data_IF_209393576751
#
_entry.id   IF_209393576751
#
_cell.length_a   1.000
_cell.length_b   1.000
_cell.length_c   1.000
_cell.angle_alpha   90.00
_cell.angle_beta   90.00
_cell.angle_gamma   90.00
#
_symmetry.space_group_name_H-M   'P 1'
#
loop_
_entity.id
_entity.type
_entity.pdbx_description
1 polymer ?
#
# COMPACT_ATOMS: atom_id res chain seq x y z
N UNK A 1 32.09 -22.65 -0.63
CA UNK A 1 33.13 -23.08 0.73
C UNK A 1 33.73 -22.24 1.20
N UNK A 2 33.47 -21.89 2.28
CA UNK A 2 34.38 -21.27 3.47
C UNK A 2 33.22 -21.04 4.55
N UNK A 3 33.36 -21.95 5.27
CA UNK A 3 33.48 -22.35 6.93
C UNK A 3 33.12 -21.41 7.85
N UNK A 4 31.91 -21.70 8.25
CA UNK A 4 32.11 -21.88 10.33
C UNK A 4 32.68 -21.04 11.04
N UNK A 5 32.08 -20.32 12.02
CA UNK A 5 32.46 -19.88 12.84
C UNK A 5 31.01 -19.54 13.41
N UNK A 6 30.79 -20.26 14.85
CA UNK A 6 30.28 -19.82 15.74
C UNK A 6 30.91 -19.10 17.20
N UNK A 7 29.94 -18.23 17.43
CA UNK A 7 30.47 -17.38 18.78
C UNK A 7 29.13 -17.03 19.49
N UNK A 8 28.25 -17.64 20.09
CA UNK A 8 28.30 -17.71 21.27
C UNK A 8 28.55 -16.45 21.93
N UNK A 9 27.24 -15.49 22.21
CA UNK A 9 27.07 -14.49 23.40
C UNK A 9 26.64 -15.42 24.64
N UNK A 10 26.55 -16.05 24.80
CA UNK A 10 25.32 -16.81 25.98
C UNK A 10 25.96 -15.16 27.30
N UNK A 11 24.83 -15.26 28.34
CA UNK A 11 24.73 -14.53 29.47
C UNK A 11 24.82 -12.90 29.29
N UNK A 12 23.65 -12.55 29.99
CA UNK A 12 23.00 -11.52 31.35
C UNK A 12 21.88 -11.65 31.20
N UNK A 13 21.41 -12.38 32.59
CA UNK A 13 19.81 -12.40 32.80
C UNK A 13 19.87 -11.35 33.43
N UNK A 14 18.87 -10.70 33.28
CA UNK A 14 18.33 -9.84 34.51
C UNK A 14 16.16 -9.81 33.93
N UNK A 15 16.60 -10.63 35.00
CA UNK A 15 14.84 -10.91 35.43
C UNK A 15 14.74 -9.76 36.32
N UNK A 16 13.67 -8.86 35.77
CA UNK A 16 12.84 -7.76 36.98
C UNK A 16 11.08 -7.78 36.67
N UNK A 17 10.96 -8.51 37.69
CA UNK A 17 9.34 -8.82 38.13
C UNK A 17 8.39 -7.85 37.70
N UNK A 18 8.13 -7.37 37.81
CA UNK A 18 6.66 -6.43 37.93
C UNK A 18 5.11 -6.89 37.75
N UNK A 19 4.57 -7.17 38.05
CA UNK A 19 3.52 -7.83 39.04
C UNK A 19 2.31 -6.62 38.24
N UNK A 20 1.49 -7.22 37.50
CA UNK A 20 0.47 -6.88 37.01
C UNK A 20 -0.58 -7.09 36.71
N UNK A 21 -1.48 -7.97 38.15
CA UNK A 21 -3.00 -8.36 37.98
C UNK A 21 -3.70 -7.23 37.77
N UNK A 22 -4.69 -7.55 36.83
CA UNK A 22 -5.60 -8.50 36.52
C UNK A 22 -7.25 -8.22 35.53
N UNK A 23 -7.64 -8.97 35.09
CA UNK A 23 -9.15 -8.53 34.23
C UNK A 23 -9.17 -9.62 33.11
N UNK A 24 -9.80 -10.68 33.87
CA UNK A 24 -10.20 -11.90 32.89
C UNK A 24 -11.96 -11.73 32.23
N UNK A 25 -12.08 -11.65 31.03
CA UNK A 25 -13.31 -12.26 30.75
C UNK A 25 -13.27 -13.09 29.64
N UNK A 26 -13.82 -14.58 30.12
CA UNK A 26 -13.84 -15.21 28.88
C UNK A 26 -15.56 -15.44 28.20
N UNK A 27 -15.69 -15.52 27.17
CA UNK A 27 -16.99 -15.92 26.43
C UNK A 27 -16.98 -16.21 25.15
N UNK A 28 -16.48 -17.22 24.34
CA UNK A 28 -17.75 -17.24 23.15
C UNK A 28 -17.54 -17.69 21.60
N UNK A 29 -16.63 -18.14 21.52
CA UNK A 29 -16.81 -19.14 20.02
C UNK A 29 -17.49 -18.70 18.74
N UNK A 30 -16.72 -18.64 17.82
CA UNK A 30 -17.21 -19.34 16.66
C UNK A 30 -17.37 -18.30 15.41
N UNK A 31 -16.20 -18.29 14.28
CA UNK A 31 -16.55 -18.44 13.41
C UNK A 31 -16.53 -17.54 12.17
N UNK A 32 -15.83 -16.71 12.22
CA UNK A 32 -15.25 -17.01 10.52
C UNK A 32 -13.96 -16.55 10.19
N UNK A 33 -13.27 -17.56 9.52
CA UNK A 33 -11.88 -17.50 8.45
C UNK A 33 -12.00 -16.55 7.31
N UNK A 34 -11.10 -15.86 7.27
CA UNK A 34 -10.80 -14.96 5.64
C UNK A 34 -10.89 -13.55 5.91
N UNK A 35 -10.12 -13.07 6.83
CA UNK A 35 -9.70 -11.66 6.30
C UNK A 35 -8.42 -11.75 6.42
N UNK A 36 -8.01 -12.10 5.07
CA UNK A 36 -6.35 -12.00 4.32
C UNK A 36 -5.94 -10.59 4.90
N UNK A 37 -5.37 -10.08 5.43
CA UNK A 37 -4.41 -9.28 6.75
C UNK A 37 -3.38 -9.58 5.87
N UNK A 38 -3.19 -8.74 4.94
CA UNK A 38 -2.11 -8.07 3.91
C UNK A 38 -1.45 -7.26 5.09
N UNK A 39 -1.43 -7.39 6.29
CA UNK A 39 -0.79 -5.88 6.93
C UNK A 39 0.60 -6.56 6.63
N UNK A 40 1.41 -6.21 5.24
CA UNK A 40 2.56 -5.73 4.72
C UNK A 40 2.55 -4.83 5.86
N UNK A 41 3.40 -4.80 6.83
CA UNK A 41 4.10 -3.87 7.76
C UNK A 41 5.30 -4.40 7.72
N UNK A 42 6.14 -3.73 6.89
CA UNK A 42 8.02 -3.95 7.08
C UNK A 42 8.41 -4.99 5.90
N UNK A 43 8.69 -4.24 4.76
CA UNK A 43 9.92 -4.84 4.64
C UNK A 43 10.64 -3.49 3.83
N UNK A 44 11.72 -2.95 4.16
CA UNK A 44 12.54 -2.92 4.17
C UNK A 44 13.36 -1.99 3.20
N UNK A 45 13.66 -0.47 3.29
CA UNK A 45 13.38 0.67 2.54
C UNK A 45 14.49 -0.36 1.11
N UNK A 46 13.96 0.27 -0.24
CA UNK A 46 14.71 0.00 -1.53
C UNK A 46 14.09 0.89 -1.99
N UNK A 47 15.12 2.15 -2.61
CA UNK A 47 15.06 3.23 -4.03
C UNK A 47 13.49 4.06 -3.70
N UNK A 48 13.96 5.44 -3.80
CA UNK A 48 13.12 6.40 -3.92
C UNK A 48 11.88 6.33 -3.95
N UNK A 49 11.00 6.97 -3.15
CA UNK A 49 9.56 7.63 -2.58
C UNK A 49 8.57 6.86 -4.12
N UNK A 50 8.33 5.41 -3.59
CA UNK A 50 7.66 4.84 -5.11
C UNK A 50 5.52 5.46 -4.13
N UNK A 51 5.52 7.05 -4.70
CA UNK A 51 4.03 7.41 -4.46
C UNK A 51 3.07 6.20 -4.92
N UNK A 52 1.76 5.76 -3.65
CA UNK A 52 1.03 4.75 -4.16
C UNK A 52 -0.28 6.15 -3.94
N UNK A 53 -1.27 5.42 -4.74
CA UNK A 53 -2.59 5.84 -4.68
C UNK A 53 -3.46 5.22 -4.13
N UNK A 54 -4.46 5.62 -2.77
CA UNK A 54 -5.50 4.62 -2.63
C UNK A 54 -7.09 4.97 -3.52
N UNK A 55 -7.18 4.56 -3.95
CA UNK A 55 -8.27 3.51 -5.06
C UNK A 55 -9.32 4.10 -4.46
N UNK A 56 -9.92 4.27 -3.06
CA UNK A 56 -11.15 4.68 -2.84
C UNK A 56 -10.96 6.23 -2.18
N UNK A 57 -10.02 6.66 -1.90
CA UNK A 57 -10.10 8.41 -1.55
C UNK A 57 -9.43 9.01 -2.94
N UNK A 58 -8.70 8.30 -3.72
CA UNK A 58 -7.70 9.01 -4.57
C UNK A 58 -6.49 9.99 -4.17
N UNK A 59 -6.33 9.90 -3.30
CA UNK A 59 -5.11 10.51 -2.73
C UNK A 59 -3.61 9.55 -1.99
N UNK A 60 -2.70 9.60 -2.04
CA UNK A 60 -1.81 9.63 -1.98
C UNK A 60 -1.84 8.48 -0.25
N UNK A 61 -1.64 7.12 -0.76
CA UNK A 61 -1.97 6.27 0.67
C UNK A 61 -0.60 6.18 1.29
N UNK A 62 -1.54 6.17 3.04
CA UNK A 62 -0.05 6.87 3.86
C UNK A 62 -0.44 8.36 4.37
N UNK A 63 -0.75 8.95 3.46
CA UNK A 63 -0.51 10.57 3.39
C UNK A 63 -1.19 11.19 4.39
N UNK A 64 -1.60 12.06 5.10
CA UNK A 64 -2.18 12.90 6.46
C UNK A 64 -3.73 12.79 4.91
N UNK A 65 -3.43 13.47 3.90
CA UNK A 65 -4.63 13.77 3.67
C UNK A 65 -5.50 12.23 2.47
N UNK A 66 -5.15 11.10 2.99
CA UNK A 66 -5.37 9.89 2.85
C UNK A 66 -6.65 9.40 2.94
N UNK A 67 -8.18 9.52 2.67
CA UNK A 67 -9.06 9.41 3.29
C UNK A 67 -9.81 10.12 4.46
N UNK A 68 -9.11 11.57 4.61
CA UNK A 68 -9.73 12.65 4.96
C UNK A 68 -11.19 12.80 4.66
N UNK A 69 -11.93 13.40 5.66
CA UNK A 69 -13.21 13.69 5.63
C UNK A 69 -13.35 14.99 4.25
N UNK A 70 -13.83 15.08 3.40
CA UNK A 70 -14.20 15.97 2.52
C UNK A 70 -14.94 15.50 1.16
N UNK A 71 -15.66 16.63 0.16
CA UNK A 71 -16.37 16.51 -0.27
C UNK A 71 -16.06 15.87 -1.57
N UNK A 72 -16.49 14.59 -2.33
CA UNK A 72 -16.80 13.43 -3.41
C UNK A 72 -17.04 14.20 -4.97
N UNK A 73 -16.46 13.91 -5.65
CA UNK A 73 -16.95 14.74 -6.77
C UNK A 73 -17.56 13.41 -7.43
N UNK A 74 -18.82 14.07 -7.95
CA UNK A 74 -19.99 13.17 -8.22
C UNK A 74 -19.45 12.58 -9.69
N UNK A 75 -19.19 12.89 -10.65
CA UNK A 75 -18.60 12.61 -11.96
C UNK A 75 -17.67 11.33 -11.48
N UNK A 76 -16.74 11.21 -10.31
CA UNK A 76 -15.60 10.14 -10.38
C UNK A 76 -15.64 9.55 -9.03
N UNK A 77 -16.34 9.81 -8.14
CA UNK A 77 -16.23 9.17 -6.90
C UNK A 77 -15.10 9.54 -5.88
N UNK A 78 -14.01 10.15 -6.63
CA UNK A 78 -12.99 10.47 -5.89
C UNK A 78 -12.68 11.98 -4.63
N UNK A 79 -12.52 11.93 -3.68
CA UNK A 79 -12.36 13.17 -3.22
C UNK A 79 -11.92 14.28 -3.99
N UNK A 80 -12.37 15.65 -3.97
CA UNK A 80 -12.27 16.26 -4.80
C UNK A 80 -10.83 17.13 -4.84
N UNK A 81 -10.17 17.26 -5.61
CA UNK A 81 -8.59 17.80 -5.45
C UNK A 81 -7.66 17.00 -5.38
N UNK A 82 -8.46 15.55 -4.96
CA UNK A 82 -7.35 14.66 -5.04
C UNK A 82 -6.17 14.50 -6.01
N UNK A 83 -5.11 13.51 -6.31
CA UNK A 83 -4.46 13.53 -7.37
C UNK A 83 -5.17 12.55 -8.43
N UNK A 84 -6.42 11.60 -8.36
CA UNK A 84 -7.09 10.81 -9.24
C UNK A 84 -8.30 11.56 -9.54
N UNK A 85 -8.43 12.42 -9.32
CA UNK A 85 -10.21 13.22 -9.37
C UNK A 85 -10.16 13.72 -10.60
N UNK A 86 -11.12 13.07 -11.25
CA UNK A 86 -11.42 13.32 -12.89
C UNK A 86 -10.63 12.46 -13.60
N UNK A 87 -9.49 11.95 -13.14
CA UNK A 87 -8.76 11.11 -14.08
C UNK A 87 -9.26 9.61 -14.09
N UNK A 88 -8.97 9.51 -13.34
CA UNK A 88 -10.11 7.91 -13.17
C UNK A 88 -11.42 7.77 -12.56
N UNK A 89 -12.45 6.46 -13.03
CA UNK A 89 -13.39 6.62 -11.94
C UNK A 89 -13.05 5.65 -10.78
N UNK A 90 -13.68 6.00 -9.38
CA UNK A 90 -12.88 5.38 -8.25
C UNK A 90 -13.85 4.25 -8.49
N UNK A 91 -14.80 3.62 -9.02
CA UNK A 91 -15.75 2.26 -9.48
C UNK A 91 -14.80 1.42 -9.92
N UNK A 92 -13.62 1.93 -10.80
CA UNK A 92 -12.58 1.16 -11.68
C UNK A 92 -11.59 0.45 -10.61
N UNK A 93 -11.65 1.05 -9.30
CA UNK A 93 -10.12 0.71 -8.49
C UNK A 93 -10.34 0.95 -6.93
N UNK A 94 -11.88 0.41 -6.75
CA UNK A 94 -12.24 0.85 -5.33
C UNK A 94 -11.50 -0.58 -4.81
N UNK A 95 -11.26 -0.03 -3.21
CA UNK A 95 -10.66 -1.27 -3.05
C UNK A 95 -9.18 -1.94 -2.95
N UNK A 96 -8.29 -0.57 -3.95
CA UNK A 96 -6.94 -1.19 -4.81
C UNK A 96 -6.42 -0.05 -4.55
N UNK A 97 -5.14 -0.56 -4.25
CA UNK A 97 -3.72 0.32 -4.00
C UNK A 97 -3.04 0.93 -5.91
N UNK A 98 -2.83 1.83 -6.06
CA UNK A 98 -2.03 1.81 -7.40
C UNK A 98 -0.69 2.60 -6.94
N UNK A 99 0.01 1.29 -7.99
CA UNK A 99 1.33 1.83 -7.88
C UNK A 99 1.89 2.97 -8.78
N UNK A 100 2.26 4.10 -8.49
CA UNK A 100 2.58 5.72 -8.78
C UNK A 100 3.90 5.38 -10.01
N UNK A 101 4.69 4.57 -9.77
CA UNK A 101 5.75 3.70 -10.49
C UNK A 101 5.60 3.18 -11.79
N UNK A 102 4.34 2.08 -12.18
CA UNK A 102 4.21 1.27 -13.13
C UNK A 102 3.01 1.28 -13.40
N UNK A 103 2.10 2.64 -12.63
CA UNK A 103 0.42 2.55 -12.77
C UNK A 103 -0.53 1.49 -13.25
N UNK A 104 -0.36 0.21 -12.25
CA UNK A 104 -0.87 -1.02 -11.81
C UNK A 104 -1.40 -0.88 -10.66
N UNK A 105 -2.38 -2.31 -10.43
CA UNK A 105 -2.77 -2.52 -8.97
C UNK A 105 -1.35 -2.95 -8.26
N UNK A 106 -0.93 -2.17 -7.01
CA UNK A 106 -0.06 -2.96 -6.26
C UNK A 106 -0.06 -4.33 -5.51
N UNK A 107 0.56 -5.04 -5.97
CA UNK A 107 0.83 -6.57 -5.46
C UNK A 107 0.04 -7.30 -6.62
N UNK A 108 -0.52 -6.81 -8.02
CA UNK A 108 -1.18 -7.91 -8.67
C UNK A 108 0.22 -8.04 -9.66
N UNK A 109 0.08 -9.40 -10.06
CA UNK A 109 0.82 -9.80 -10.94
C UNK A 109 1.77 -9.25 -12.13
N UNK A 110 0.93 -7.92 -12.33
CA UNK A 110 1.43 -6.95 -13.36
C UNK A 110 2.01 -5.80 -13.22
N UNK A 111 2.24 -5.55 -11.34
CA UNK A 111 2.84 -4.63 -10.78
C UNK A 111 3.84 -4.57 -11.04
N UNK A 112 4.70 -3.36 -11.68
CA UNK A 112 6.14 -3.55 -11.52
C UNK A 112 6.91 -4.70 -12.43
N UNK A 113 6.39 -5.56 -13.19
CA UNK A 113 6.89 -6.30 -14.27
C UNK A 113 7.88 -5.61 -15.23
N UNK A 114 8.81 -6.72 -15.44
CA UNK A 114 9.93 -5.95 -15.68
C UNK A 114 10.03 -5.76 -17.74
N UNK A 115 9.06 -6.95 -17.63
CA UNK A 115 9.04 -7.29 -19.29
C UNK A 115 7.53 -6.38 -19.74
N UNK A 116 7.01 -5.80 -19.31
CA UNK A 116 5.61 -4.88 -19.42
C UNK A 116 5.68 -4.22 -20.29
N UNK A 117 5.44 -3.60 -21.22
CA UNK A 117 5.19 -2.99 -22.27
C UNK A 117 5.17 -1.03 -21.59
N UNK A 118 6.19 -0.39 -21.84
CA UNK A 118 6.47 1.21 -21.27
C UNK A 118 5.56 2.18 -22.46
N UNK A 119 4.15 2.60 -21.76
CA UNK A 119 3.89 3.64 -22.51
C UNK A 119 4.67 4.76 -22.93
N UNK A 120 5.53 5.34 -24.10
CA UNK A 120 6.40 6.30 -24.41
C UNK A 120 5.76 7.93 -24.01
N UNK A 121 4.53 7.81 -23.73
CA UNK A 121 3.97 9.19 -23.55
C UNK A 121 4.63 9.34 -22.04
N UNK A 122 3.97 8.36 -20.78
CA UNK A 122 3.31 8.89 -19.63
C UNK A 122 4.78 8.21 -18.73
N UNK A 123 5.17 7.03 -19.27
CA UNK A 123 6.16 6.08 -18.93
C UNK A 123 5.61 5.20 -17.78
N UNK A 124 4.52 4.72 -17.55
CA UNK A 124 3.38 4.19 -16.59
C UNK A 124 3.64 2.99 -17.77
N UNK A 125 3.16 1.53 -17.33
CA UNK A 125 3.36 0.25 -18.04
C UNK A 125 2.10 0.88 -18.57
N UNK A 126 1.80 0.35 -19.97
CA UNK A 126 0.89 0.57 -21.01
C UNK A 126 -0.50 -0.05 -20.94
N UNK A 127 -1.26 0.87 -20.78
CA UNK A 127 -2.73 0.07 -20.27
C UNK A 127 -3.04 -0.34 -19.12
N UNK A 128 -2.50 0.32 -17.74
CA UNK A 128 -2.12 0.05 -16.99
C UNK A 128 -3.46 1.46 -16.23
N UNK A 129 -4.31 1.40 -14.94
CA UNK A 129 -5.38 2.15 -14.72
C UNK A 129 -4.44 3.57 -14.59
N UNK A 130 -3.29 3.86 -14.25
CA UNK A 130 -2.62 5.11 -14.41
C UNK A 130 -1.94 6.03 -15.78
N UNK A 131 -2.16 4.65 -16.38
CA UNK A 131 -1.41 4.84 -18.19
C UNK A 131 -2.13 6.75 -18.45
N UNK A 132 -1.41 7.30 -19.03
CA UNK A 132 -1.63 8.88 -19.46
C UNK A 132 -3.21 9.39 -18.35
N UNK A 133 -3.49 9.24 -16.68
CA UNK A 133 -3.84 9.42 -16.17
C UNK A 133 -3.52 10.56 -15.01
N UNK A 134 -2.03 10.11 -14.84
CA UNK A 134 -1.69 11.13 -13.70
C UNK A 134 -0.78 12.27 -14.35
N UNK A 135 -0.04 12.32 -15.30
CA UNK A 135 0.59 13.32 -16.10
C UNK A 135 0.27 13.52 -17.40
N UNK A 136 -0.86 14.68 -17.57
CA UNK A 136 -0.65 15.41 -18.96
C UNK A 136 0.89 15.45 -18.84
N UNK A 137 1.52 15.60 -19.52
CA UNK A 137 3.05 16.58 -20.10
C UNK A 137 2.65 17.62 -20.31
N UNK A 138 2.30 18.71 -19.01
CA UNK A 138 3.13 20.43 -19.28
C UNK A 138 4.09 20.46 -20.29
N UNK A 139 3.68 20.35 -21.51
CA UNK A 139 4.55 21.10 -22.44
C UNK A 139 4.55 22.54 -22.61
#
# INVERSE_FOLDING_TARGET
>A
MKKWFCQINVILLTSLLLVGCGGDDETGASGSTNDGTSADATNTAETMEVAHFCGDCGHYKGSDSCCQAGDKCEDCGFLKGAPLCCKLKQADVAGKVLCGKCGEVKGAEKCCQDDAEVCAKCELNKGAPLCCKLKEKEE
#
